data_IF_776941484284
#
_entry.id   IF_776941484284
#
_cell.length_a   1.000
_cell.length_b   1.000
_cell.length_c   1.000
_cell.angle_alpha   90.00
_cell.angle_beta   90.00
_cell.angle_gamma   90.00
#
_symmetry.space_group_name_H-M   'P 1'
#
loop_
_entity.id
_entity.type
_entity.pdbx_description
1 polymer ?
#
# COMPACT_ATOMS: atom_id res chain seq x y z
N UNK A 1 -16.80 17.84 12.69
CA UNK A 1 -16.36 17.44 11.18
C UNK A 1 -16.07 16.76 10.44
N UNK A 2 -16.40 17.12 9.21
CA UNK A 2 -16.12 16.01 8.16
C UNK A 2 -15.26 15.55 7.79
N UNK A 3 -15.29 14.42 7.25
CA UNK A 3 -13.74 13.67 6.75
C UNK A 3 -13.23 15.09 5.50
N UNK A 4 -13.44 15.20 4.94
CA UNK A 4 -12.83 16.44 4.16
C UNK A 4 -12.04 17.66 5.04
N UNK A 5 -13.00 18.15 5.88
CA UNK A 5 -12.58 18.99 6.51
C UNK A 5 -11.70 19.05 7.02
N UNK A 6 -11.24 17.67 7.89
CA UNK A 6 -10.12 17.11 8.69
C UNK A 6 -8.62 16.59 7.33
N UNK A 7 -8.97 16.24 6.49
CA UNK A 7 -7.84 16.54 5.21
C UNK A 7 -7.27 17.54 4.59
N UNK A 8 -8.49 18.31 4.99
CA UNK A 8 -7.92 19.88 4.33
C UNK A 8 -7.11 20.51 5.46
N UNK A 9 -7.86 20.49 6.69
CA UNK A 9 -6.93 21.06 8.04
C UNK A 9 -5.50 20.34 8.22
N UNK A 10 -4.94 18.99 7.63
CA UNK A 10 -3.72 18.32 7.80
C UNK A 10 -3.20 18.81 6.88
N UNK A 11 -3.70 18.90 5.42
CA UNK A 11 -2.66 19.34 3.66
C UNK A 11 -2.74 20.69 4.06
N UNK A 12 -2.83 21.82 4.69
CA UNK A 12 -2.71 23.17 4.98
C UNK A 12 -1.20 23.19 6.16
N UNK A 13 -0.80 22.29 7.11
CA UNK A 13 0.01 21.80 7.86
C UNK A 13 1.33 21.35 7.75
N UNK A 14 1.17 20.36 6.00
CA UNK A 14 1.88 19.53 5.49
C UNK A 14 2.46 20.19 4.72
N UNK A 15 4.24 20.36 4.52
CA UNK A 15 5.32 20.07 3.48
C UNK A 15 4.95 19.43 2.12
N UNK A 16 5.13 19.62 1.28
CA UNK A 16 5.40 18.65 -0.25
C UNK A 16 6.11 17.24 -0.11
N UNK A 17 5.83 16.22 -0.17
CA UNK A 17 6.45 14.96 -0.38
C UNK A 17 6.36 14.82 1.21
N UNK A 18 6.29 15.26 2.46
CA UNK A 18 5.96 15.03 3.73
C UNK A 18 5.55 14.46 4.21
N UNK A 19 5.03 13.36 4.71
CA UNK A 19 4.20 12.34 5.98
C UNK A 19 3.73 13.11 7.41
N UNK A 20 2.35 12.79 7.85
CA UNK A 20 2.69 13.04 8.82
C UNK A 20 2.77 12.95 9.88
N UNK A 21 3.54 12.52 10.46
CA UNK A 21 4.21 11.36 11.11
C UNK A 21 5.83 12.13 10.74
N UNK A 22 6.51 12.55 10.07
CA UNK A 22 7.55 13.76 9.64
C UNK A 22 7.17 15.08 9.98
N UNK A 23 6.37 15.76 9.86
CA UNK A 23 5.55 17.09 9.90
C UNK A 23 5.84 17.26 11.55
N UNK A 24 5.21 15.75 12.62
CA UNK A 24 5.50 15.77 14.00
C UNK A 24 6.51 15.75 14.39
N UNK A 25 7.60 15.21 13.83
CA UNK A 25 8.78 15.11 13.93
C UNK A 25 9.61 16.72 13.75
N UNK A 26 8.94 17.20 12.61
CA UNK A 26 9.71 18.43 12.19
C UNK A 26 9.33 19.31 13.03
N UNK A 27 8.07 19.74 13.49
CA UNK A 27 7.67 20.49 14.30
C UNK A 27 7.72 20.37 15.87
N UNK A 28 8.16 19.07 16.02
CA UNK A 28 8.92 18.81 17.64
C UNK A 28 10.12 18.70 17.89
N UNK A 29 11.29 18.39 16.91
CA UNK A 29 11.89 18.58 16.87
C UNK A 29 12.94 19.81 17.68
N UNK A 30 11.73 21.12 17.15
CA UNK A 30 12.01 22.49 17.07
C UNK A 30 11.67 22.79 18.43
N UNK A 31 11.24 21.86 19.43
CA UNK A 31 10.94 22.59 20.87
C UNK A 31 11.62 22.73 21.90
N UNK A 32 12.93 21.75 21.96
CA UNK A 32 14.21 21.92 22.56
C UNK A 32 14.79 22.85 22.72
N UNK A 33 14.70 24.16 21.50
CA UNK A 33 15.55 25.44 21.75
C UNK A 33 14.73 26.46 22.30
N UNK A 34 15.43 27.14 23.30
CA UNK A 34 14.97 28.24 23.96
C UNK A 34 15.47 29.53 23.05
N UNK A 35 14.16 29.72 21.90
CA UNK A 35 14.48 30.74 21.17
C UNK A 35 12.88 31.19 21.10
N UNK A 36 13.31 32.77 20.97
CA UNK A 36 12.71 34.06 21.78
C UNK A 36 11.17 34.08 20.36
N UNK A 37 10.51 33.90 21.33
CA UNK A 37 8.75 34.51 20.47
C UNK A 37 8.83 35.56 19.89
N UNK A 38 8.57 36.06 18.25
CA UNK A 38 7.93 36.67 18.06
C UNK A 38 6.22 37.02 17.39
N UNK A 39 5.86 38.04 17.75
CA UNK A 39 4.14 38.31 17.43
C UNK A 39 3.91 38.66 16.37
N UNK A 40 2.56 37.11 16.43
CA UNK A 40 2.40 36.90 14.87
C UNK A 40 2.19 35.52 13.85
N UNK A 41 3.09 35.29 14.30
CA UNK A 41 3.52 33.23 13.74
C UNK A 41 2.80 32.29 14.95
N UNK A 42 2.06 31.37 14.29
CA UNK A 42 1.47 30.28 15.60
C UNK A 42 3.12 29.48 15.50
N UNK A 43 2.96 29.30 16.75
CA UNK A 43 3.91 28.79 17.65
C UNK A 43 4.18 27.28 17.14
N UNK A 44 5.31 27.01 16.64
CA UNK A 44 5.56 25.68 16.41
C UNK A 44 4.82 24.26 17.26
N UNK A 45 4.96 24.71 18.52
CA UNK A 45 4.17 23.27 19.36
C UNK A 45 2.15 23.63 19.17
N UNK A 46 2.11 25.25 18.68
CA UNK A 46 0.56 25.19 18.24
C UNK A 46 0.06 24.68 17.39
N UNK A 47 1.16 24.26 16.16
CA UNK A 47 0.63 23.93 15.30
C UNK A 47 1.44 22.60 15.18
N UNK A 48 1.82 21.81 15.97
CA UNK A 48 2.19 20.51 16.40
C UNK A 48 0.85 19.65 17.03
N UNK A 49 0.14 20.64 18.29
CA UNK A 49 -0.90 20.30 18.99
C UNK A 49 -2.11 20.14 18.01
N UNK A 50 -2.06 21.28 16.86
CA UNK A 50 -3.56 21.18 15.67
C UNK A 50 -3.22 19.87 14.72
N UNK A 51 -1.90 19.58 14.81
CA UNK A 51 -1.37 18.47 13.32
C UNK A 51 -2.06 17.32 14.39
N UNK A 52 -1.32 17.34 15.47
CA UNK A 52 -2.38 15.59 16.00
C UNK A 52 -3.71 15.71 16.48
N UNK A 53 -4.17 16.98 16.63
CA UNK A 53 -5.40 16.75 17.32
C UNK A 53 -6.39 16.44 16.16
N UNK A 54 -5.78 16.50 15.09
CA UNK A 54 -6.41 16.39 13.54
C UNK A 54 -6.73 14.76 12.99
N UNK A 55 -5.13 14.66 12.94
CA UNK A 55 -4.99 13.15 13.03
C UNK A 55 -5.22 12.35 14.47
N UNK A 56 -5.54 12.53 15.10
CA UNK A 56 -6.63 11.82 16.19
C UNK A 56 -7.51 11.14 15.73
N UNK A 57 -8.60 12.37 15.61
CA UNK A 57 -10.02 12.57 14.69
C UNK A 57 -10.26 11.88 13.70
N UNK A 58 -8.61 11.51 12.81
CA UNK A 58 -9.13 10.66 11.27
C UNK A 58 -8.98 8.74 11.63
N UNK A 59 -8.08 8.81 13.07
CA UNK A 59 -7.93 7.79 13.27
C UNK A 59 -9.38 7.15 14.50
N UNK A 60 -9.27 8.25 15.06
CA UNK A 60 -10.85 7.62 15.68
C UNK A 60 -12.08 7.79 14.64
N UNK A 61 -12.00 7.92 13.68
CA UNK A 61 -12.97 7.35 12.17
C UNK A 61 -12.34 5.98 11.75
N UNK A 62 -11.46 5.41 11.87
CA UNK A 62 -10.98 4.05 11.47
C UNK A 62 -9.75 4.46 10.27
N UNK A 63 -9.36 5.91 9.61
CA UNK A 63 -8.42 5.73 9.39
C UNK A 63 -6.84 5.51 10.27
N UNK A 64 -6.16 4.02 10.45
CA UNK A 64 -5.37 4.08 11.40
C UNK A 64 -3.92 4.21 10.59
N UNK A 65 -3.78 4.35 9.38
CA UNK A 65 -2.62 4.85 8.50
C UNK A 65 -2.22 5.89 8.33
N UNK A 66 -3.01 7.15 8.62
CA UNK A 66 -2.92 8.46 8.65
C UNK A 66 -1.55 8.92 8.92
N UNK A 67 -0.68 8.33 9.88
CA UNK A 67 0.45 9.11 10.18
C UNK A 67 1.40 8.67 9.23
N UNK A 68 1.03 7.48 8.23
CA UNK A 68 2.65 7.08 7.35
C UNK A 68 1.87 7.67 5.54
N UNK A 69 0.65 8.82 6.15
CA UNK A 69 0.29 8.91 4.56
C UNK A 69 0.97 10.51 4.26
N UNK A 70 1.14 10.26 3.11
CA UNK A 70 1.96 11.78 2.61
C UNK A 70 0.76 12.59 2.02
N UNK A 71 1.35 14.14 2.03
CA UNK A 71 0.70 15.11 1.23
C UNK A 71 -0.40 14.33 0.27
N UNK A 72 -0.06 14.21 -0.79
CA UNK A 72 -0.40 14.10 -1.92
C UNK A 72 -1.34 12.60 -1.98
N UNK A 73 -1.14 11.73 -1.25
CA UNK A 73 -1.75 11.17 -0.88
C UNK A 73 -3.61 10.96 -0.11
N UNK A 74 -3.23 11.94 1.11
CA UNK A 74 -4.33 12.44 1.47
C UNK A 74 -4.88 13.70 0.48
N UNK A 75 -4.64 14.36 -0.48
CA UNK A 75 -4.85 15.13 -1.61
C UNK A 75 -5.43 14.28 -2.27
N UNK A 76 -5.22 12.92 -2.68
CA UNK A 76 -6.05 12.15 -3.67
C UNK A 76 -7.43 11.72 -2.93
N UNK A 77 -7.24 11.16 -1.72
CA UNK A 77 -8.39 10.86 -1.15
C UNK A 77 -9.03 12.11 -0.63
N UNK A 78 -9.20 13.25 -0.37
CA UNK A 78 -9.68 14.55 -0.56
C UNK A 78 -10.85 14.74 -1.82
N UNK A 79 -10.17 14.46 -3.10
CA UNK A 79 -10.47 14.80 -4.15
C UNK A 79 -11.34 13.26 -4.61
N UNK A 80 -11.19 12.14 -3.94
CA UNK A 80 -11.88 10.63 -4.13
C UNK A 80 -13.40 11.23 -3.14
N UNK A 81 -12.95 11.66 -1.92
CA UNK A 81 -14.55 11.50 -1.36
C UNK A 81 -14.87 12.90 -1.70
N UNK A 82 -14.60 14.26 -2.51
CA UNK A 82 -15.37 15.42 -3.62
C UNK A 82 -15.84 14.56 -4.27
N UNK A 83 -15.47 13.82 -5.17
CA UNK A 83 -16.36 13.52 -6.52
C UNK A 83 -17.85 12.23 -5.86
N UNK A 84 -17.62 12.18 -4.93
CA UNK A 84 -18.73 11.11 -3.79
C UNK A 84 -20.14 11.77 -4.08
N UNK A 85 -20.35 13.50 -4.33
CA UNK A 85 -21.43 14.27 -4.14
C UNK A 85 -22.10 14.66 -5.12
N UNK A 86 -21.78 14.64 -6.30
CA UNK A 86 -22.40 15.08 -7.90
C UNK A 86 -22.98 14.01 -8.24
N UNK A 87 -24.06 13.21 -8.68
CA UNK A 87 -25.30 13.22 -9.82
C UNK A 87 -25.01 11.70 -10.52
N UNK A 88 -26.30 10.94 -10.84
CA UNK A 88 -27.12 9.68 -10.67
C UNK A 88 -26.00 8.62 -11.35
N UNK A 89 -25.79 7.00 -10.81
CA UNK A 89 -25.57 6.23 -11.70
C UNK A 89 -27.14 5.96 -12.55
N UNK A 90 -26.14 6.55 -13.56
CA UNK A 90 -26.40 5.17 -15.22
C UNK A 90 -25.16 5.91 -16.58
N UNK A 91 -24.62 5.16 -17.04
CA UNK A 91 -25.61 3.99 -18.13
C UNK A 91 -24.25 2.49 -17.22
N UNK A 92 -25.68 1.80 -17.26
CA UNK A 92 -25.19 0.12 -17.67
C UNK A 92 -25.36 -0.20 -18.25
N UNK A 93 -24.81 -1.67 -19.03
CA UNK A 93 -23.34 -1.99 -18.78
C UNK A 93 -22.97 -2.95 -19.75
N UNK A 94 -21.92 -3.59 -19.65
CA UNK A 94 -21.62 -5.34 -19.65
C UNK A 94 -21.31 -5.70 -19.06
N UNK A 95 -21.60 -7.26 -18.89
CA UNK A 95 -22.12 -7.78 -17.29
C UNK A 95 -20.92 -7.94 -16.63
N UNK A 96 -20.93 -7.85 -15.42
CA UNK A 96 -20.29 -8.15 -14.49
C UNK A 96 -20.64 -9.81 -14.29
N UNK A 97 -19.89 -10.40 -15.17
CA UNK A 97 -19.67 -12.29 -14.89
C UNK A 97 -19.73 -12.30 -13.43
N UNK A 98 -20.90 -12.12 -12.76
CA UNK A 98 -20.68 -13.28 -11.78
C UNK A 98 -20.48 -14.58 -12.04
N UNK A 99 -18.96 -14.61 -11.57
CA UNK A 99 -18.19 -15.90 -11.86
C UNK A 99 -18.12 -16.87 -10.45
N UNK A 100 -18.87 -16.29 -9.92
CA UNK A 100 -19.40 -16.68 -8.24
C UNK A 100 -21.01 -16.96 -7.71
N UNK A 101 -21.26 -16.17 -8.20
CA UNK A 101 -23.36 -16.34 -8.09
C UNK A 101 -23.91 -17.40 -9.01
N UNK A 102 -23.03 -18.52 -8.42
CA UNK A 102 -24.10 -19.67 -9.28
C UNK A 102 -25.00 -19.98 -7.98
N UNK A 103 -26.19 -19.33 -7.76
CA UNK A 103 -26.71 -19.89 -6.82
C UNK A 103 -27.02 -21.44 -7.04
N UNK A 104 -26.36 -22.59 -6.25
CA UNK A 104 -25.70 -23.82 -6.41
C UNK A 104 -27.22 -23.62 -5.37
N UNK A 105 -28.32 -23.93 -6.14
CA UNK A 105 -29.70 -24.87 -5.51
C UNK A 105 -29.12 -26.27 -5.01
N UNK A 106 -29.55 -26.72 -3.48
CA UNK A 106 -28.83 -27.63 -2.79
C UNK A 106 -30.23 -28.93 -3.92
N UNK A 107 -29.46 -29.75 -4.17
CA UNK A 107 -30.78 -31.49 -4.77
C UNK A 107 -29.92 -31.50 -6.21
N UNK A 108 -28.85 -32.07 -6.28
CA UNK A 108 -28.24 -33.68 -6.51
C UNK A 108 -26.98 -33.69 -6.28
N UNK A 109 -26.73 -34.80 -5.18
CA UNK A 109 -26.74 -36.27 -5.43
C UNK A 109 -25.94 -36.84 -6.56
N UNK A 110 -24.50 -37.77 -6.32
CA UNK A 110 -24.42 -38.36 -5.19
C UNK A 110 -23.17 -38.97 -5.77
N UNK A 111 -22.14 -39.03 -4.93
CA UNK A 111 -21.29 -39.56 -4.90
C UNK A 111 -19.90 -39.82 -6.20
N UNK A 112 -18.50 -40.54 -5.45
CA UNK A 112 -17.92 -40.73 -3.89
C UNK A 112 -16.20 -39.97 -3.94
N UNK A 113 -16.48 -39.92 -2.58
CA UNK A 113 -15.30 -39.21 -2.03
C UNK A 113 -13.57 -40.14 -1.89
N UNK A 114 -12.71 -39.83 -1.85
CA UNK A 114 -11.87 -39.87 -0.36
C UNK A 114 -11.45 -38.58 -0.57
N UNK A 115 -11.69 -37.46 0.88
CA UNK A 115 -11.61 -37.67 2.26
C UNK A 115 -9.79 -37.69 2.46
N UNK A 116 -9.19 -36.95 2.30
CA UNK A 116 -8.79 -36.46 4.10
C UNK A 116 -8.08 -37.29 4.33
N UNK A 117 -6.78 -36.41 4.58
CA UNK A 117 -6.27 -35.48 5.64
C UNK A 117 -4.70 -35.72 6.27
N UNK A 118 -4.45 -34.82 6.03
CA UNK A 118 -2.89 -34.41 6.69
C UNK A 118 -2.37 -33.10 6.35
N UNK A 119 -2.67 -32.05 6.86
CA UNK A 119 -2.43 -31.34 7.70
C UNK A 119 -1.25 -31.68 8.58
N UNK A 120 -0.33 -30.41 7.92
CA UNK A 120 1.18 -30.57 8.55
C UNK A 120 1.12 -28.99 8.63
N UNK A 121 0.91 -28.39 9.42
CA UNK A 121 1.05 -27.12 10.00
C UNK A 121 2.67 -26.27 10.17
N UNK A 122 2.92 -25.28 9.40
CA UNK A 122 4.06 -25.22 9.95
C UNK A 122 3.73 -23.70 10.06
N UNK A 123 3.36 -23.29 11.48
CA UNK A 123 3.95 -22.08 11.91
C UNK A 123 4.98 -21.65 11.20
N UNK A 124 5.39 -20.59 10.58
CA UNK A 124 6.54 -19.80 10.75
C UNK A 124 6.08 -18.15 9.95
N UNK A 125 5.35 -17.63 11.51
CA UNK A 125 6.78 -16.69 12.11
C UNK A 125 6.74 -15.70 10.68
N UNK A 126 6.07 -14.11 10.54
CA UNK A 126 6.54 -13.17 10.17
C UNK A 126 6.99 -13.15 9.16
N UNK A 127 6.74 -13.84 8.11
CA UNK A 127 7.39 -13.82 6.39
C UNK A 127 6.28 -12.75 5.68
N UNK A 128 7.01 -11.54 5.67
CA UNK A 128 6.04 -10.84 4.59
C UNK A 128 6.21 -11.28 3.10
N UNK A 129 5.04 -11.39 2.52
CA UNK A 129 4.83 -11.83 1.04
C UNK A 129 5.74 -11.01 0.64
N UNK A 130 6.80 -11.71 -0.05
CA UNK A 130 7.59 -10.76 -0.88
C UNK A 130 7.05 -10.91 -2.27
N UNK A 131 6.94 -10.33 -2.86
CA UNK A 131 6.97 -9.69 -4.53
C UNK A 131 7.62 -9.29 -5.13
N UNK A 132 7.79 -9.59 -6.31
CA UNK A 132 8.83 -9.25 -7.20
C UNK A 132 8.21 -8.63 -7.99
N UNK A 133 9.28 -8.12 -9.19
CA UNK A 133 8.93 -7.33 -10.25
C UNK A 133 10.88 -7.72 -10.96
N UNK A 134 10.29 -7.70 -12.36
CA UNK A 134 11.27 -8.03 -13.00
C UNK A 134 11.24 -7.26 -14.63
N UNK A 135 12.57 -7.40 -15.23
CA UNK A 135 12.56 -6.49 -16.65
C UNK A 135 13.83 -7.02 -17.07
N UNK A 136 14.07 -7.47 -18.69
CA UNK A 136 14.65 -7.97 -19.03
C UNK A 136 15.55 -7.54 -19.92
N UNK A 137 15.75 -5.81 -19.63
CA UNK A 137 16.97 -4.96 -19.97
C UNK A 137 16.67 -4.08 -19.12
N UNK A 138 18.25 -3.64 -18.54
CA UNK A 138 18.76 -2.72 -17.67
C UNK A 138 18.35 -1.09 -17.71
N UNK A 139 17.66 -0.84 -18.94
CA UNK A 139 17.53 0.19 -19.27
C UNK A 139 16.08 1.10 -18.57
N UNK A 140 16.05 1.99 -18.39
CA UNK A 140 15.11 3.03 -17.58
C UNK A 140 13.41 2.88 -18.62
N UNK A 141 13.16 2.57 -19.54
CA UNK A 141 12.33 2.18 -20.68
C UNK A 141 11.59 1.35 -20.66
N UNK A 142 12.64 -0.07 -20.23
CA UNK A 142 12.24 -1.54 -20.37
C UNK A 142 10.44 -1.76 -19.48
N UNK A 143 10.20 -2.68 -19.83
CA UNK A 143 8.77 -3.03 -19.28
C UNK A 143 9.22 -3.99 -18.23
N UNK A 144 8.42 -3.26 -17.46
CA UNK A 144 8.29 -3.74 -15.60
C UNK A 144 6.99 -5.15 -15.92
N UNK A 145 7.66 -6.80 -15.50
CA UNK A 145 6.73 -6.91 -15.21
C UNK A 145 6.27 -7.64 -13.78
N UNK A 146 5.27 -7.18 -13.36
CA UNK A 146 5.17 -8.11 -11.73
C UNK A 146 4.01 -6.91 -11.31
N UNK A 147 3.04 -7.59 -9.99
CA UNK A 147 4.01 -8.42 -9.13
C UNK A 147 3.39 -9.70 -9.22
N UNK A 148 4.91 -10.45 -9.21
CA UNK A 148 5.06 -12.29 -8.65
C UNK A 148 5.27 -12.66 -7.50
N UNK A 149 5.29 -13.74 -6.97
CA UNK A 149 5.43 -14.24 -5.98
C UNK A 149 6.90 -14.77 -6.17
N UNK A 150 7.92 -14.89 -4.89
CA UNK A 150 9.09 -15.66 -5.16
C UNK A 150 9.18 -17.39 -5.53
N UNK A 151 8.06 -17.57 -5.06
CA UNK A 151 7.83 -19.71 -5.72
C UNK A 151 7.27 -19.45 -7.53
N UNK A 152 6.16 -18.00 -8.14
CA UNK A 152 6.86 -18.03 -9.56
C UNK A 152 7.86 -17.91 -10.14
N UNK A 153 8.11 -17.03 -9.88
CA UNK A 153 9.89 -16.47 -10.62
C UNK A 153 10.97 -17.85 -10.37
N UNK A 154 10.66 -18.88 -9.21
CA UNK A 154 11.50 -19.70 -9.13
C UNK A 154 10.80 -21.07 -10.14
N UNK A 155 9.64 -21.01 -10.38
CA UNK A 155 9.30 -21.81 -11.32
C UNK A 155 10.28 -21.43 -12.87
N UNK A 156 10.23 -20.02 -13.13
CA UNK A 156 10.30 -19.84 -14.49
C UNK A 156 11.95 -19.81 -14.84
N UNK A 157 12.33 -19.69 -13.91
CA UNK A 157 13.79 -20.06 -13.75
C UNK A 157 14.52 -21.27 -14.00
N UNK A 158 13.78 -22.32 -13.10
CA UNK A 158 13.51 -23.63 -13.46
C UNK A 158 13.12 -24.38 -14.43
N UNK A 159 12.44 -24.02 -15.02
CA UNK A 159 11.83 -24.00 -16.66
C UNK A 159 12.59 -23.94 -17.74
N UNK A 160 13.27 -22.76 -17.22
CA UNK A 160 14.69 -22.04 -18.16
C UNK A 160 13.75 -21.17 -19.01
N UNK A 161 12.66 -20.29 -18.67
CA UNK A 161 12.45 -18.88 -19.06
C UNK A 161 13.67 -17.56 -19.24
N UNK A 162 14.47 -17.75 -18.17
CA UNK A 162 15.62 -17.18 -18.04
C UNK A 162 16.73 -17.20 -18.04
N UNK A 163 16.74 -17.36 -19.74
CA UNK A 163 18.26 -18.41 -19.95
C UNK A 163 19.42 -17.39 -19.82
N UNK A 164 18.97 -15.79 -19.99
CA UNK A 164 20.10 -14.66 -19.30
C UNK A 164 20.02 -14.64 -18.60
N UNK A 165 18.92 -14.53 -17.70
CA UNK A 165 18.87 -13.95 -16.28
C UNK A 165 17.90 -12.58 -16.42
N UNK A 166 17.32 -12.54 -15.81
CA UNK A 166 16.35 -11.07 -16.13
C UNK A 166 16.71 -10.08 -14.63
N UNK A 167 16.50 -8.95 -14.92
CA UNK A 167 16.32 -8.26 -13.72
C UNK A 167 15.60 -7.53 -12.55
N UNK A 168 15.71 -8.26 -11.40
CA UNK A 168 14.85 -8.47 -10.67
C UNK A 168 14.43 -7.94 -9.86
N UNK A 169 13.58 -7.05 -8.85
CA UNK A 169 13.93 -6.26 -7.51
C UNK A 169 12.80 -6.47 -6.66
N UNK A 170 12.62 -6.52 -5.30
CA UNK A 170 11.21 -6.44 -5.06
C UNK A 170 10.47 -5.55 -4.33
N UNK A 171 9.29 -5.38 -4.33
CA UNK A 171 8.62 -4.47 -4.27
C UNK A 171 8.59 -3.62 -2.91
N UNK A 172 9.14 -3.85 -1.84
CA UNK A 172 8.99 -3.81 -0.27
C UNK A 172 10.64 -3.78 -0.18
N UNK A 173 11.39 -2.95 0.14
CA UNK A 173 11.20 -1.23 -0.18
C UNK A 173 10.94 -0.72 -1.91
N UNK A 174 10.34 0.31 -1.52
CA UNK A 174 9.88 0.82 -3.03
C UNK A 174 10.93 1.62 -3.72
N UNK A 175 11.62 1.26 -5.20
CA UNK A 175 13.08 1.89 -5.58
C UNK A 175 14.63 1.33 -5.07
N UNK A 176 14.09 -0.11 -4.97
CA UNK A 176 15.28 -0.84 -4.59
C UNK A 176 15.84 -0.94 -6.42
N UNK A 177 17.28 -1.48 -5.98
CA UNK A 177 18.10 -1.52 -7.35
C UNK A 177 17.98 -3.11 -7.79
N UNK A 178 17.77 -3.00 -8.95
CA UNK A 178 17.59 -4.04 -9.66
C UNK A 178 18.53 -5.42 -10.22
N UNK A 179 18.99 -6.81 -9.51
CA UNK A 179 19.51 -7.55 -10.25
C UNK A 179 19.61 -8.61 -11.01
N UNK A 180 20.35 -9.18 -11.34
CA UNK A 180 20.21 -9.88 -12.19
C UNK A 180 19.91 -11.53 -11.44
N UNK A 181 18.49 -12.10 -11.78
CA UNK A 181 17.90 -13.21 -11.36
C UNK A 181 18.65 -14.51 -10.91
N UNK A 182 19.80 -14.67 -11.76
CA UNK A 182 20.79 -15.95 -11.70
C UNK A 182 22.19 -15.88 -10.23
N UNK A 183 21.82 -14.03 -9.60
CA UNK A 183 22.07 -14.03 -8.61
C UNK A 183 21.17 -14.26 -7.33
N UNK A 184 19.72 -13.98 -7.84
CA UNK A 184 18.98 -14.67 -6.40
C UNK A 184 18.57 -15.86 -6.20
N UNK A 185 18.44 -16.22 -5.02
CA UNK A 185 18.05 -17.69 -4.59
C UNK A 185 16.27 -17.08 -4.32
N UNK A 186 15.69 -17.63 -5.17
CA UNK A 186 14.01 -17.44 -4.41
C UNK A 186 13.46 -18.58 -3.80
N UNK A 187 14.50 -19.68 -3.44
CA UNK A 187 13.77 -20.41 -2.37
C UNK A 187 14.04 -19.82 -1.02
N UNK A 188 14.80 -19.02 -0.74
CA UNK A 188 15.12 -18.48 0.63
C UNK A 188 13.64 -17.61 0.74
N UNK A 189 12.74 -17.07 -0.11
CA UNK A 189 11.67 -16.43 -0.03
C UNK A 189 10.31 -16.86 -0.32
N UNK A 190 10.56 -18.06 0.07
CA UNK A 190 9.63 -19.12 0.06
C UNK A 190 8.90 -20.08 1.09
#
# INVERSE_FOLDING_TARGET
>A
MSAQALLEGLLELLLPRETVAGALRRLGARGGGKGRKGPGQPSSPQRLDRLSGLADQMVARGNLGVYQETRERLAMRLKGLGCQTLGPHNPTPPPSLDMFAEELAEEELETPTPTQRGEAESRGDGLVDVMWEYKWENTGDAELYGPFTSAQMQTWVSEGYFPDGVYCRKLDPPGGQFYNSKRIDFDLYT
#
